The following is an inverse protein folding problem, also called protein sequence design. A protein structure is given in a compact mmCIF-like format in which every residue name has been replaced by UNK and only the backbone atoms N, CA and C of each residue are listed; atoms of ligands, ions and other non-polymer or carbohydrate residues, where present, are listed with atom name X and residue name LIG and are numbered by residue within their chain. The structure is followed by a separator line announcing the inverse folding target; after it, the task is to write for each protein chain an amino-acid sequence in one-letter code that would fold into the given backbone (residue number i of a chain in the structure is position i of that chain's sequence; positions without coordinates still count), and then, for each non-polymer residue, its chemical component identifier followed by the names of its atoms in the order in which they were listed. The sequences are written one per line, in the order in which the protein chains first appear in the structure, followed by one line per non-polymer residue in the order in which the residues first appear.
data_IF_425772073309
#
_entry.id   IF_425772073309
#
_cell.length_a   1.000
_cell.length_b   1.000
_cell.length_c   1.000
_cell.angle_alpha   90.00
_cell.angle_beta   90.00
_cell.angle_gamma   90.00
#
_symmetry.space_group_name_H-M   'P 1'
#
loop_
_entity.id
_entity.type
_entity.pdbx_description
1 polymer ?
#
# COMPACT_ATOMS: atom_id res chain seq x y z
N UNK A 1 32.19 -24.91 -53.80
CA UNK A 1 32.25 -24.89 -53.00
C UNK A 1 32.72 -23.31 -52.12
N UNK A 2 31.41 -23.14 -51.92
CA UNK A 2 30.39 -22.88 -50.98
C UNK A 2 30.15 -21.93 -49.78
N UNK A 3 29.34 -21.59 -49.67
CA UNK A 3 29.06 -20.27 -49.46
C UNK A 3 28.67 -20.26 -48.00
N UNK A 4 29.23 -19.89 -46.42
CA UNK A 4 28.68 -19.78 -45.20
C UNK A 4 28.11 -18.18 -44.97
N UNK A 5 26.89 -18.65 -45.11
CA UNK A 5 25.92 -17.89 -44.21
C UNK A 5 26.11 -17.58 -42.87
N UNK A 6 26.74 -16.58 -42.60
CA UNK A 6 27.10 -16.38 -41.19
C UNK A 6 25.57 -15.21 -41.13
N UNK A 7 24.23 -15.92 -40.17
CA UNK A 7 22.78 -15.58 -39.94
C UNK A 7 23.17 -14.66 -38.59
N UNK A 8 22.91 -13.21 -38.59
CA UNK A 8 23.52 -12.51 -37.72
C UNK A 8 21.91 -12.38 -36.82
N UNK A 9 21.92 -12.84 -36.14
CA UNK A 9 20.41 -13.22 -34.78
C UNK A 9 20.35 -11.68 -33.67
N UNK A 10 20.04 -10.77 -34.53
CA UNK A 10 20.00 -9.29 -34.12
C UNK A 10 18.72 -9.85 -32.53
N UNK A 11 19.31 -9.57 -31.62
CA UNK A 11 18.50 -9.41 -30.75
C UNK A 11 17.54 -8.23 -30.34
N UNK A 12 16.34 -8.31 -31.44
CA UNK A 12 15.62 -6.77 -31.20
C UNK A 12 15.11 -6.45 -29.14
N UNK A 13 15.30 -5.65 -28.77
CA UNK A 13 15.29 -5.55 -27.79
C UNK A 13 13.69 -4.09 -27.95
N UNK A 14 12.60 -4.82 -27.27
CA UNK A 14 11.54 -4.25 -27.04
C UNK A 14 11.84 -3.13 -25.96
N UNK A 15 12.13 -1.66 -25.92
CA UNK A 15 11.93 -1.18 -25.27
C UNK A 15 10.49 -0.55 -24.71
N UNK A 16 9.78 -0.69 -23.93
CA UNK A 16 8.06 0.05 -23.48
C UNK A 16 8.26 1.02 -23.08
N UNK A 17 8.27 2.41 -23.26
CA UNK A 17 8.11 3.74 -22.63
C UNK A 17 6.77 3.79 -22.29
N UNK A 18 6.68 4.30 -21.10
CA UNK A 18 5.44 4.93 -20.25
C UNK A 18 5.72 6.22 -19.96
N UNK A 19 4.67 7.22 -20.45
CA UNK A 19 4.77 8.47 -20.21
C UNK A 19 3.21 8.71 -18.99
N UNK A 20 3.66 8.67 -18.28
CA UNK A 20 2.79 9.30 -16.87
C UNK A 20 2.92 10.46 -16.98
N UNK A 21 1.69 10.95 -17.11
CA UNK A 21 0.78 12.01 -17.04
C UNK A 21 0.33 12.34 -16.11
N UNK A 22 0.56 12.90 -15.24
CA UNK A 22 -0.78 13.60 -14.35
C UNK A 22 -0.12 13.29 -12.64
N UNK A 23 1.30 13.63 -12.42
CA UNK A 23 1.90 13.60 -11.09
C UNK A 23 1.40 15.17 -10.34
N UNK A 24 -0.06 15.51 -10.38
CA UNK A 24 -0.05 16.42 -9.12
C UNK A 24 0.88 16.29 -7.80
N UNK A 25 1.01 17.08 -7.31
CA UNK A 25 1.41 17.11 -5.77
C UNK A 25 0.54 16.47 -4.85
N UNK A 26 0.54 15.72 -3.93
CA UNK A 26 -0.44 14.74 -3.22
C UNK A 26 -0.91 16.08 -2.26
N UNK A 27 -2.62 16.08 -2.25
CA UNK A 27 -3.16 17.38 -1.70
C UNK A 27 -2.45 17.40 0.08
N UNK A 28 -2.47 17.60 0.95
CA UNK A 28 -2.69 17.85 2.30
C UNK A 28 -3.27 16.83 2.81
N UNK A 29 -4.64 16.78 2.53
CA UNK A 29 -5.64 15.70 2.98
C UNK A 29 -4.95 14.41 2.68
N UNK A 30 -4.09 14.02 1.36
CA UNK A 30 -4.01 13.05 0.72
C UNK A 30 -2.73 12.37 1.72
N UNK A 31 -1.92 12.97 1.88
CA UNK A 31 -0.78 13.17 2.70
C UNK A 31 -0.76 12.49 3.91
N UNK A 32 -2.11 13.44 5.10
CA UNK A 32 -2.60 12.94 6.40
C UNK A 32 -2.81 11.77 6.45
N UNK A 33 -3.93 11.14 5.72
CA UNK A 33 -4.39 10.07 5.35
C UNK A 33 -3.11 8.71 4.99
N UNK A 34 -2.29 8.93 4.16
CA UNK A 34 -1.56 8.11 3.85
C UNK A 34 -0.40 8.49 5.14
N UNK A 35 -0.20 9.12 6.34
CA UNK A 35 0.52 9.13 7.42
C UNK A 35 -0.15 8.33 8.43
N UNK A 36 -1.63 8.36 9.04
CA UNK A 36 -2.34 7.88 9.45
C UNK A 36 -2.17 5.92 9.61
N UNK A 37 -1.59 5.69 8.34
CA UNK A 37 -1.48 3.86 8.46
C UNK A 37 -0.05 3.68 8.86
N UNK A 38 0.51 4.47 9.08
CA UNK A 38 1.79 4.16 9.97
C UNK A 38 1.96 4.76 11.26
N UNK A 39 3.05 4.21 12.03
CA UNK A 39 3.30 3.89 13.41
C UNK A 39 4.35 5.32 13.67
N UNK A 40 3.54 6.48 14.51
CA UNK A 40 3.75 8.12 14.99
C UNK A 40 5.44 7.69 15.48
N UNK A 41 5.63 6.55 15.99
CA UNK A 41 7.52 6.50 16.28
C UNK A 41 7.78 6.16 16.16
N UNK A 42 8.14 4.68 15.41
CA UNK A 42 8.67 3.94 14.28
C UNK A 42 8.48 4.09 12.73
N UNK A 43 7.35 4.32 12.43
CA UNK A 43 6.93 4.76 11.12
C UNK A 43 7.18 3.44 10.63
N UNK A 44 6.90 2.05 11.14
CA UNK A 44 6.22 0.96 10.74
C UNK A 44 4.45 0.96 10.12
N UNK A 45 3.90 0.15 9.47
CA UNK A 45 2.61 0.54 8.62
C UNK A 45 2.26 -0.81 9.67
N UNK A 46 0.77 -0.15 10.27
CA UNK A 46 -0.18 -0.31 10.96
C UNK A 46 -1.31 -1.26 10.77
N UNK A 47 -1.33 -2.07 11.53
CA UNK A 47 -2.34 -3.76 11.44
C UNK A 47 -3.46 -2.60 11.70
N UNK A 48 -4.38 -3.12 10.58
CA UNK A 48 -5.94 -2.15 11.30
C UNK A 48 -7.13 -4.01 11.13
N UNK A 49 -7.21 -4.12 12.81
CA UNK A 49 -8.12 -4.75 13.27
C UNK A 49 -9.59 -4.21 13.33
N UNK A 50 -11.19 -4.90 12.89
CA UNK A 50 -12.25 -4.57 12.79
C UNK A 50 -13.13 -6.11 13.40
N UNK A 51 -13.58 -5.71 14.51
CA UNK A 51 -14.25 -6.85 15.30
C UNK A 51 -15.67 -6.07 15.63
N UNK A 52 -16.38 -7.18 14.87
CA UNK A 52 -17.89 -6.86 14.78
C UNK A 52 -18.47 -8.23 15.92
N UNK A 53 -19.04 -7.73 16.90
CA UNK A 53 -19.73 -8.63 18.11
C UNK A 53 -21.43 -8.45 18.11
N UNK A 54 -21.83 -9.68 17.82
CA UNK A 54 -23.05 -9.60 17.01
C UNK A 54 -24.02 -9.90 18.81
N UNK A 55 -23.39 -10.15 20.01
CA UNK A 55 -24.11 -10.12 21.50
C UNK A 55 -24.40 -8.45 21.57
N UNK A 56 -23.26 -8.55 21.32
CA UNK A 56 -23.72 -6.71 21.96
C UNK A 56 -23.94 -6.07 20.72
N UNK A 57 -24.36 -6.27 19.71
CA UNK A 57 -24.30 -5.53 18.63
C UNK A 57 -23.14 -4.11 18.11
N UNK A 58 -22.43 -4.35 18.40
CA UNK A 58 -21.28 -3.71 18.23
C UNK A 58 -20.10 -3.94 17.46
N UNK A 59 -18.79 -2.85 17.29
CA UNK A 59 -18.13 -2.68 16.41
C UNK A 59 -17.00 -2.17 16.61
N UNK A 60 -15.47 -2.70 16.72
CA UNK A 60 -14.28 -1.97 17.43
C UNK A 60 -13.38 -2.78 16.25
N UNK A 61 -12.91 -0.97 16.03
CA UNK A 61 -12.18 -0.47 15.43
C UNK A 61 -10.72 -0.37 15.96
N UNK A 62 -9.23 -0.85 15.74
CA UNK A 62 -8.19 -0.70 16.37
C UNK A 62 -7.07 -0.94 15.20
N UNK A 63 -5.82 0.31 16.10
CA UNK A 63 -4.21 0.20 14.99
C UNK A 63 -3.73 -0.45 15.47
N UNK A 64 -2.53 -1.56 15.40
CA UNK A 64 -1.65 -1.65 16.23
C UNK A 64 -0.48 -1.68 15.75
N UNK A 65 0.85 -1.74 16.34
CA UNK A 65 1.99 -1.43 15.41
C UNK A 65 2.52 -2.47 15.76
N UNK A 66 2.90 -3.54 14.71
CA UNK A 66 4.02 -5.29 14.74
C UNK A 66 5.33 -5.01 15.99
N UNK A 67 6.15 -3.36 15.58
CA UNK A 67 7.28 -3.64 16.12
C UNK A 67 7.64 -2.21 17.32
N UNK A 68 6.12 -2.02 17.60
CA UNK A 68 6.86 -1.15 18.77
C UNK A 68 5.17 -1.76 19.52
N UNK A 69 4.30 -2.39 19.09
CA UNK A 69 3.25 -2.60 20.21
C UNK A 69 2.18 -2.14 20.66
N UNK A 70 2.69 -0.97 20.24
CA UNK A 70 1.43 0.56 20.47
C UNK A 70 0.41 0.24 20.09
N UNK A 71 -1.17 0.55 20.41
CA UNK A 71 -2.19 0.36 19.84
C UNK A 71 -2.61 2.35 19.73
N UNK A 72 -3.55 2.18 18.52
CA UNK A 72 -3.80 3.81 18.11
C UNK A 72 -5.00 3.38 17.42
N UNK A 73 -6.00 4.75 17.30
CA UNK A 73 -7.10 4.96 16.61
C UNK A 73 -8.44 3.58 17.11
N UNK A 74 -8.12 3.31 18.36
CA UNK A 74 -9.00 2.45 18.92
C UNK A 74 -10.72 3.17 18.68
N UNK A 75 -11.96 2.75 18.21
CA UNK A 75 -12.82 3.13 18.23
C UNK A 75 -13.93 2.57 18.18
N UNK A 76 -15.07 2.73 18.91
CA UNK A 76 -16.08 1.52 19.00
C UNK A 76 -17.53 1.82 18.31
N UNK A 77 -18.41 1.56 18.15
CA UNK A 77 -19.84 1.94 17.62
C UNK A 77 -20.89 0.87 17.96
N UNK A 78 -22.02 1.07 17.98
CA UNK A 78 -23.22 0.42 17.99
C UNK A 78 -23.96 0.19 16.50
N UNK A 79 -24.08 -0.83 16.14
CA UNK A 79 -25.16 -1.26 15.76
C UNK A 79 -26.77 -1.06 15.56
N UNK A 80 -26.76 0.08 15.73
CA UNK A 80 -28.05 0.39 15.03
C UNK A 80 -28.89 0.40 13.88
#
# INVERSE_FOLDING_TARGET
MGGDEKNKNTDSKVITEFRIHGFSKPDYRSQFLEAINYCPLCGTELFFVHKTDFEYWSVEEEAHCPTCHIRTNKQSFSLQ
#
